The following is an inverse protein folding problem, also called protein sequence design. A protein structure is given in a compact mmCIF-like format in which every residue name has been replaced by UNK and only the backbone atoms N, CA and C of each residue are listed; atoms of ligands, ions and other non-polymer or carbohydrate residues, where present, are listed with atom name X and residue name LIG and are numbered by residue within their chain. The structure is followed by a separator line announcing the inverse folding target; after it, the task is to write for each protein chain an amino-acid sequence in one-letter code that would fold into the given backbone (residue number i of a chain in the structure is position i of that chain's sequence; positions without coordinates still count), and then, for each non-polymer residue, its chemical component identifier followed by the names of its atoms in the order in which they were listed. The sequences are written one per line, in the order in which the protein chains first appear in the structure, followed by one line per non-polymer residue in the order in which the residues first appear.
data_IF_494576037031
#
_entry.id   IF_494576037031
#
_cell.length_a   1.000
_cell.length_b   1.000
_cell.length_c   1.000
_cell.angle_alpha   90.00
_cell.angle_beta   90.00
_cell.angle_gamma   90.00
#
_symmetry.space_group_name_H-M   'P 1'
#
loop_
_entity.id
_entity.type
_entity.pdbx_description
1 polymer ?
#
# COMPACT_ATOMS: atom_id res chain seq x y z
N UNK A 1 -15.39 9.31 9.90
CA UNK A 1 -14.53 7.96 8.88
C UNK A 1 -12.87 8.41 9.03
N UNK A 2 -12.40 7.25 9.43
CA UNK A 2 -10.72 7.85 9.03
C UNK A 2 -10.48 8.08 7.79
N UNK A 3 -9.21 9.42 7.80
CA UNK A 3 -9.08 9.37 6.23
C UNK A 3 -7.53 8.96 5.98
N UNK A 4 -7.42 7.94 5.17
CA UNK A 4 -6.06 7.62 5.04
C UNK A 4 -5.50 8.72 3.58
N UNK A 5 -4.67 8.96 3.60
CA UNK A 5 -4.00 9.70 2.10
C UNK A 5 -2.32 9.18 1.82
N UNK A 6 -2.27 9.05 0.69
CA UNK A 6 -1.17 9.25 0.05
C UNK A 6 0.18 10.17 -0.04
N UNK A 7 1.13 10.23 0.30
CA UNK A 7 1.99 10.65 -0.10
C UNK A 7 2.44 11.25 -1.55
N UNK A 8 2.26 12.78 -2.00
CA UNK A 8 2.54 12.90 -3.63
C UNK A 8 4.16 12.85 -3.70
N UNK A 9 4.53 11.76 -3.89
CA UNK A 9 5.69 12.03 -4.65
C UNK A 9 5.93 12.80 -6.18
N UNK A 10 7.35 13.75 -6.61
CA UNK A 10 7.96 14.40 -7.32
C UNK A 10 8.74 13.75 -7.96
N UNK A 11 8.89 13.57 -9.08
CA UNK A 11 10.52 12.98 -9.79
C UNK A 11 11.24 14.06 -10.07
N UNK A 12 12.88 14.51 -10.32
CA UNK A 12 13.28 14.92 -10.48
C UNK A 12 14.34 14.33 -11.11
N UNK A 13 14.55 14.93 -12.16
CA UNK A 13 16.04 14.57 -13.14
C UNK A 13 17.31 15.83 -12.73
N UNK A 14 18.41 15.33 -12.37
CA UNK A 14 19.50 15.85 -11.92
C UNK A 14 20.17 16.53 -13.32
N UNK A 15 20.39 17.42 -13.86
CA UNK A 15 21.05 17.81 -14.62
C UNK A 15 22.95 17.13 -14.37
N UNK A 16 23.19 16.42 -15.73
CA UNK A 16 24.52 16.11 -15.88
C UNK A 16 24.88 14.93 -14.66
N UNK A 17 23.96 13.85 -14.16
CA UNK A 17 23.85 13.05 -13.55
C UNK A 17 23.49 12.03 -14.42
N UNK A 18 23.85 10.83 -14.75
CA UNK A 18 23.75 9.54 -15.34
C UNK A 18 23.91 8.13 -14.61
N UNK A 19 22.76 7.35 -15.03
CA UNK A 19 22.85 6.23 -14.55
C UNK A 19 23.77 5.41 -14.94
N UNK A 20 24.03 4.02 -14.50
CA UNK A 20 25.52 3.65 -15.32
C UNK A 20 25.11 2.89 -16.83
N UNK A 21 23.90 2.41 -17.50
CA UNK A 21 23.57 2.87 -18.46
C UNK A 21 23.31 3.83 -19.48
N UNK A 22 23.84 4.91 -18.91
CA UNK A 22 24.11 6.22 -18.94
C UNK A 22 22.94 7.44 -19.51
N UNK A 23 21.77 6.61 -19.26
CA UNK A 23 20.40 7.58 -19.01
C UNK A 23 20.57 8.62 -17.59
N UNK A 24 19.35 9.93 -17.97
CA UNK A 24 19.33 10.53 -16.93
C UNK A 24 19.29 10.04 -15.29
N UNK A 25 19.64 10.46 -14.62
CA UNK A 25 19.09 9.58 -13.28
C UNK A 25 18.51 10.04 -12.50
N UNK A 26 17.16 9.46 -12.16
CA UNK A 26 15.40 10.31 -11.93
C UNK A 26 15.95 9.89 -10.06
N UNK A 27 15.13 10.52 -9.56
CA UNK A 27 15.25 10.70 -7.56
C UNK A 27 13.72 10.87 -7.67
N UNK A 28 13.29 9.83 -7.00
CA UNK A 28 11.72 10.14 -6.08
C UNK A 28 12.13 10.91 -5.21
N UNK A 29 10.98 12.10 -5.14
CA UNK A 29 11.80 13.11 -3.55
C UNK A 29 10.32 13.46 -2.99
N UNK A 30 10.40 13.27 -1.82
CA UNK A 30 8.92 13.73 -0.77
C UNK A 30 9.54 14.39 -0.22
N UNK A 31 8.39 15.61 0.81
CA UNK A 31 8.75 16.64 1.71
C UNK A 31 8.60 15.18 2.83
N UNK A 32 9.65 16.05 4.01
CA UNK A 32 10.05 15.30 5.17
C UNK A 32 8.53 15.18 5.89
N UNK A 33 8.04 13.94 5.83
CA UNK A 33 7.08 13.60 7.19
C UNK A 33 7.61 13.94 8.75
N UNK A 34 6.55 14.96 9.55
CA UNK A 34 7.20 14.62 11.12
C UNK A 34 6.09 14.01 11.99
N UNK A 35 7.08 12.82 12.84
CA UNK A 35 6.52 12.04 13.55
C UNK A 35 6.92 10.87 13.51
N UNK A 36 6.04 9.82 14.41
CA UNK A 36 6.83 8.38 14.47
C UNK A 36 6.17 7.84 13.36
N UNK A 37 7.27 7.57 12.59
CA UNK A 37 7.58 6.94 11.33
C UNK A 37 7.53 5.19 11.33
N UNK A 38 6.17 4.79 10.96
CA UNK A 38 5.80 3.26 10.96
C UNK A 38 5.66 2.71 10.12
N UNK A 39 6.58 1.21 9.63
CA UNK A 39 5.84 0.59 8.63
C UNK A 39 5.01 -0.57 8.91
N UNK A 40 3.99 -0.66 9.03
CA UNK A 40 2.96 -1.43 8.83
C UNK A 40 2.50 -2.59 8.33
N UNK A 41 2.89 -3.14 7.11
CA UNK A 41 3.06 -4.44 6.28
C UNK A 41 4.24 -4.17 5.27
N UNK A 42 4.25 -5.36 4.76
CA UNK A 42 5.28 -5.42 3.67
C UNK A 42 4.82 -5.90 2.07
N UNK A 43 5.51 -5.76 0.83
CA UNK A 43 5.29 -6.32 -0.16
C UNK A 43 5.87 -7.72 0.09
N UNK A 44 6.32 -8.51 1.23
CA UNK A 44 7.08 -9.73 1.82
C UNK A 44 6.57 -10.53 2.63
N UNK A 45 5.37 -9.66 2.59
CA UNK A 45 4.00 -10.61 3.76
C UNK A 45 4.47 -10.21 5.22
N UNK A 46 5.30 -9.19 5.74
CA UNK A 46 5.26 -8.78 6.92
C UNK A 46 3.59 -7.50 7.79
N UNK A 47 3.52 -8.28 8.46
CA UNK A 47 2.25 -7.56 8.91
C UNK A 47 2.83 -6.93 10.31
N UNK A 48 2.63 -5.80 11.19
CA UNK A 48 2.78 -5.45 12.34
C UNK A 48 1.86 -5.81 13.12
N UNK A 49 1.90 -6.59 14.55
CA UNK A 49 0.84 -6.71 15.17
C UNK A 49 1.26 -6.14 16.49
N UNK A 50 2.59 -5.39 16.57
CA UNK A 50 2.86 -4.54 18.00
C UNK A 50 2.01 -3.52 17.97
N UNK A 51 1.49 -2.55 16.96
CA UNK A 51 0.74 -1.47 17.17
C UNK A 51 -0.62 -1.26 17.04
N UNK A 52 -1.12 -2.92 16.72
CA UNK A 52 -2.73 -3.10 16.72
C UNK A 52 -3.58 -2.35 15.88
N UNK A 53 -3.29 -1.52 15.29
CA UNK A 53 -3.24 -0.61 14.01
C UNK A 53 -4.29 -1.32 13.12
N UNK A 54 -5.24 -1.18 12.85
CA UNK A 54 -6.13 -2.31 11.84
C UNK A 54 -6.37 -0.61 10.58
N UNK A 55 -6.21 -0.06 10.21
CA UNK A 55 -6.32 1.02 9.27
C UNK A 55 -5.69 0.34 8.39
N UNK A 56 -4.34 0.67 8.29
CA UNK A 56 -3.40 -0.50 7.33
C UNK A 56 -3.61 -1.31 6.44
N UNK A 57 -4.15 -2.33 7.38
CA UNK A 57 -4.58 -3.62 7.11
C UNK A 57 -5.65 -3.95 6.00
N UNK A 58 -6.85 -2.42 7.16
CA UNK A 58 -7.98 -2.86 6.34
C UNK A 58 -7.70 -1.99 4.66
N UNK A 59 -7.06 -1.32 4.62
CA UNK A 59 -6.56 0.14 3.45
C UNK A 59 -6.12 -0.90 2.08
N UNK A 60 -4.77 -2.03 2.65
CA UNK A 60 -4.64 -3.26 1.41
C UNK A 60 -5.88 -3.73 1.26
N UNK A 61 -6.44 -4.83 2.19
CA UNK A 61 -7.42 -5.55 1.78
C UNK A 61 -8.67 -5.20 0.92
N UNK A 62 -9.45 -3.81 1.76
CA UNK A 62 -10.18 -2.67 0.68
C UNK A 62 -9.24 -2.57 -0.55
N UNK A 63 -8.18 -2.18 -1.37
CA UNK A 63 -7.69 -2.35 -2.57
C UNK A 63 -8.08 -3.39 -3.21
N UNK A 64 -7.60 -4.21 -2.41
CA UNK A 64 -8.29 -5.68 -3.59
C UNK A 64 -9.14 -5.93 -3.67
N UNK A 65 -10.72 -5.76 -2.50
CA UNK A 65 -11.79 -5.65 -3.02
C UNK A 65 -12.24 -4.85 -3.97
N UNK A 66 -11.58 -3.65 -3.98
CA UNK A 66 -11.96 -2.73 -4.84
C UNK A 66 -11.83 -2.68 -6.52
N UNK A 67 -10.72 -3.78 -6.41
CA UNK A 67 -10.20 -3.79 -7.84
C UNK A 67 -10.59 -4.94 -8.10
N UNK A 68 -11.38 -5.29 -7.90
CA UNK A 68 -12.45 -6.63 -8.16
C UNK A 68 -10.96 -8.04 -8.26
N UNK A 69 -10.35 -7.91 -7.35
CA UNK A 69 -8.85 -8.99 -6.77
C UNK A 69 -8.15 -8.61 -8.14
N UNK A 70 -7.95 -7.71 -8.31
CA UNK A 70 -6.57 -7.60 -9.65
C UNK A 70 -5.51 -6.83 -9.35
N UNK A 71 -5.35 -6.23 -8.03
CA UNK A 71 -4.75 -5.23 -7.64
C UNK A 71 -4.65 -5.75 -5.64
N UNK A 72 -2.90 -5.51 -5.14
CA UNK A 72 -3.57 -4.71 -4.25
C UNK A 72 -2.29 -4.38 -3.54
N UNK A 73 -2.72 -2.63 -2.81
CA UNK A 73 -1.44 -2.29 -2.25
C UNK A 73 -1.06 -2.96 -1.52
N UNK A 74 -0.33 -2.69 -0.86
CA UNK A 74 0.80 -3.07 0.10
C UNK A 74 2.24 -2.30 0.41
N UNK A 75 3.25 -3.02 1.41
CA UNK A 75 3.99 -1.89 1.57
C UNK A 75 3.92 -0.67 2.55
N UNK A 76 2.70 -0.95 3.16
CA UNK A 76 2.11 0.36 4.19
C UNK A 76 3.19 1.01 4.98
N UNK A 77 3.60 2.06 4.94
CA UNK A 77 4.56 2.67 6.09
C UNK A 77 4.23 4.45 6.31
N UNK A 78 4.39 4.91 6.80
CA UNK A 78 4.42 6.39 7.03
C UNK A 78 3.95 6.61 8.20
N UNK A 79 3.49 7.62 8.67
CA UNK A 79 3.20 8.84 9.78
C UNK A 79 1.67 8.64 10.09
N UNK A 80 1.44 8.37 11.10
CA UNK A 80 -0.58 8.07 11.37
C UNK A 80 -1.03 7.15 9.73
N UNK A 81 -1.63 8.28 9.41
CA UNK A 81 -2.57 7.51 8.39
C UNK A 81 -2.04 7.89 6.80
N UNK A 82 -1.19 8.87 7.02
CA UNK A 82 -0.49 10.00 5.84
C UNK A 82 0.52 8.41 5.18
N UNK A 83 0.56 7.87 4.33
CA UNK A 83 1.39 6.83 3.78
C UNK A 83 2.32 7.10 2.40
N UNK A 84 3.34 6.80 2.54
CA UNK A 84 4.52 6.67 1.60
C UNK A 84 4.72 5.68 0.71
N UNK A 85 5.86 6.06 -0.10
CA UNK A 85 6.25 4.70 -1.04
C UNK A 85 5.17 3.25 -1.04
N UNK A 86 4.46 3.20 -1.38
CA UNK A 86 3.74 1.86 -1.41
C UNK A 86 4.17 1.34 -2.39
N UNK A 87 3.75 -0.26 -2.22
CA UNK A 87 4.37 -1.07 -3.71
C UNK A 87 2.86 -1.84 -3.90
N UNK A 88 2.45 -1.94 -5.31
CA UNK A 88 1.23 -2.77 -5.32
C UNK A 88 1.94 -4.17 -6.26
N UNK A 89 1.15 -5.62 -5.47
CA UNK A 89 0.87 -6.44 -6.51
C UNK A 89 -0.05 -6.56 -7.11
N UNK A 90 0.02 -7.20 -8.32
CA UNK A 90 -1.07 -7.33 -9.57
C UNK A 90 -1.08 -9.05 -9.94
N UNK A 91 -2.11 -9.44 -10.00
CA UNK A 91 -2.34 -11.04 -11.04
C UNK A 91 -1.26 -11.03 -11.66
N UNK A 92 -1.18 -10.40 -12.65
CA UNK A 92 -0.21 -10.80 -14.27
C UNK A 92 0.88 -10.42 -13.55
N UNK A 93 1.58 -9.62 -12.16
CA UNK A 93 3.28 -9.32 -11.89
C UNK A 93 3.80 -8.39 -12.81
N UNK A 94 3.20 -8.15 -13.93
CA UNK A 94 4.14 -7.57 -14.47
C UNK A 94 4.61 -5.85 -14.60
N UNK A 95 3.62 -5.07 -14.28
CA UNK A 95 3.45 -3.85 -13.64
C UNK A 95 3.95 -3.40 -12.37
N UNK A 96 4.33 -2.09 -12.32
CA UNK A 96 4.46 -1.17 -11.26
C UNK A 96 6.21 -1.97 -10.06
N UNK A 97 7.34 -2.59 -11.25
CA UNK A 97 8.46 -2.32 -10.98
C UNK A 97 8.85 -3.88 -9.80
N UNK A 98 9.84 -4.02 -10.01
CA UNK A 98 10.62 -5.67 -8.84
C UNK A 98 9.42 -5.91 -7.93
N UNK A 99 9.56 -5.20 -7.26
CA UNK A 99 8.28 -5.30 -6.02
C UNK A 99 7.61 -5.74 -6.50
N UNK A 100 6.63 -5.94 -7.47
CA UNK A 100 5.24 -6.29 -7.44
C UNK A 100 5.78 -8.19 -7.59
N UNK A 101 5.27 -8.85 -6.35
CA UNK A 101 5.55 -10.15 -6.50
C UNK A 101 4.23 -11.24 -7.08
N UNK A 102 3.27 -10.37 -7.86
CA UNK A 102 2.04 -11.12 -8.62
C UNK A 102 1.54 -11.84 -7.30
N UNK A 103 0.83 -12.95 -7.90
CA UNK A 103 -0.25 -13.55 -6.67
C UNK A 103 0.49 -14.25 -5.47
N UNK A 104 1.63 -14.18 -6.04
CA UNK A 104 2.74 -14.59 -4.79
C UNK A 104 2.84 -13.78 -3.34
N UNK A 105 3.01 -12.46 -4.16
CA UNK A 105 2.75 -11.36 -3.07
C UNK A 105 1.40 -10.80 -2.29
N UNK A 106 0.04 -11.43 -2.77
CA UNK A 106 -0.84 -11.16 -2.75
C UNK A 106 -0.88 -12.46 -1.65
N UNK A 107 -0.64 -13.43 -1.46
CA UNK A 107 -0.99 -14.74 -0.84
C UNK A 107 -0.31 -14.23 -0.06
N UNK A 108 1.48 -13.94 0.21
CA UNK A 108 1.99 -13.43 1.24
C UNK A 108 1.12 -13.03 2.07
N UNK A 109 0.61 -12.13 2.24
CA UNK A 109 -0.39 -10.74 2.82
C UNK A 109 -1.56 -11.44 2.84
N UNK A 110 -2.33 -12.12 2.35
CA UNK A 110 -3.51 -12.97 3.07
C UNK A 110 -2.79 -14.13 4.37
N UNK A 111 -1.36 -14.41 4.17
CA UNK A 111 -1.56 -15.46 4.86
C UNK A 111 -1.39 -14.83 6.30
N UNK A 112 -0.74 -13.62 6.10
CA UNK A 112 -0.16 -12.72 7.77
C UNK A 112 -0.79 -12.19 8.63
N UNK A 113 -2.42 -11.90 7.33
CA UNK A 113 -3.47 -10.54 7.95
C UNK A 113 -4.18 -11.40 8.32
N UNK A 114 -3.95 -11.34 9.91
CA UNK A 114 -5.11 -12.11 10.71
C UNK A 114 -6.80 -11.08 10.51
N UNK A 115 -7.47 -11.10 9.47
CA UNK A 115 -8.79 -10.67 9.40
C UNK A 115 -9.89 -10.64 10.87
N UNK A 116 -9.53 -10.27 11.88
CA UNK A 116 -9.93 -10.60 13.01
C UNK A 116 -11.08 -9.12 13.22
N UNK A 117 -12.27 -9.29 13.27
CA UNK A 117 -13.52 -8.30 13.62
C UNK A 117 -13.54 -7.47 12.67
N UNK A 118 -13.83 -7.07 11.28
CA UNK A 118 -14.37 -5.97 10.24
C UNK A 118 -15.23 -6.51 9.88
N UNK A 119 -15.57 -7.73 9.19
CA UNK A 119 -16.57 -8.43 8.57
C UNK A 119 -17.93 -8.58 9.60
N UNK A 120 -18.46 -7.48 9.96
CA UNK A 120 -19.95 -8.20 10.25
C UNK A 120 -20.63 -8.63 9.02
N UNK A 121 -20.90 -9.83 9.25
CA UNK A 121 -22.22 -10.62 8.28
C UNK A 121 -23.39 -10.05 8.29
N UNK A 122 -23.42 -9.00 7.27
CA UNK A 122 -25.48 -9.09 7.37
C UNK A 122 -25.56 -9.53 5.70
N UNK A 123 -26.56 -10.38 5.86
CA UNK A 123 -27.41 -11.33 5.22
C UNK A 123 -26.47 -12.67 3.86
N UNK A 124 -25.38 -12.96 4.53
CA UNK A 124 -24.59 -13.87 3.89
C UNK A 124 -23.56 -13.20 2.85
N UNK A 125 -23.09 -11.66 2.83
CA UNK A 125 -22.41 -10.94 2.48
C UNK A 125 -21.19 -10.10 3.41
N UNK A 126 -20.00 -10.32 3.19
CA UNK A 126 -19.08 -9.34 4.35
C UNK A 126 -19.29 -8.01 3.46
N UNK A 127 -19.71 -7.21 4.90
CA UNK A 127 -19.62 -5.47 4.31
C UNK A 127 -18.32 -4.90 5.20
N UNK A 128 -17.08 -4.79 4.29
CA UNK A 128 -16.35 -3.58 4.73
C UNK A 128 -16.71 -2.41 5.00
N UNK A 129 -16.92 -1.81 6.42
CA UNK A 129 -17.22 -0.85 6.79
C UNK A 129 -16.12 0.38 6.40
N UNK A 130 -15.29 0.02 5.74
CA UNK A 130 -14.48 1.47 5.81
C UNK A 130 -14.90 2.04 4.61
N UNK A 131 -15.84 3.41 5.47
CA UNK A 131 -15.96 4.56 4.16
C UNK A 131 -14.53 5.00 3.73
N UNK A 132 -13.76 4.90 2.69
CA UNK A 132 -12.64 5.70 2.07
C UNK A 132 -13.57 6.75 1.15
N UNK A 133 -13.73 7.60 1.66
CA UNK A 133 -14.24 8.87 0.59
C UNK A 133 -13.52 8.95 -0.26
N UNK A 134 -13.38 8.31 -1.39
CA UNK A 134 -12.84 8.77 -2.37
C UNK A 134 -13.32 10.16 -3.26
N UNK A 135 -12.09 10.61 -2.93
CA UNK A 135 -12.47 12.59 -3.68
C UNK A 135 -12.21 11.86 -4.99
N UNK A 136 -13.15 12.11 -6.22
CA UNK A 136 -13.21 11.82 -7.45
C UNK A 136 -11.85 13.13 -8.08
N UNK A 137 -11.20 11.85 -8.95
CA UNK A 137 -9.74 12.62 -9.30
C UNK A 137 -10.28 12.93 -10.79
#
# INVERSE_FOLDING_TARGET
PKKVDIFRTTVYEINGRIDVDGNAKLYHVEHFIEGDYMKYNSNSGFVDHKTCRQTPQAFSHFTFERSGHELIVVDIQGVGDLYTDPQIHTVNGIDYGDGNLGVKGMALFFHSHSFLNFLHEKNGKFICYLFFKCRNW
#
